data_IF_389521925699
#
_entry.id   IF_389521925699
#
_cell.length_a   1.000
_cell.length_b   1.000
_cell.length_c   1.000
_cell.angle_alpha   90.00
_cell.angle_beta   90.00
_cell.angle_gamma   90.00
#
_symmetry.space_group_name_H-M   'P 1'
#
loop_
_entity.id
_entity.type
_entity.pdbx_description
1 polymer ?
#
# COMPACT_ATOMS: atom_id res chain seq x y z
N UNK A 1 23.09 -22.90 -0.44
CA UNK A 1 22.95 -21.51 -0.87
C UNK A 1 21.59 -20.65 -0.47
N UNK A 2 21.39 -19.74 0.09
CA UNK A 2 20.63 -18.79 0.78
C UNK A 2 20.31 -17.73 -0.66
N UNK A 3 19.12 -17.87 -1.16
CA UNK A 3 19.04 -16.25 -1.82
C UNK A 3 19.04 -15.19 -1.37
N UNK A 4 19.71 -14.06 -1.16
CA UNK A 4 19.89 -13.02 -0.70
C UNK A 4 19.07 -12.45 -1.66
N UNK A 5 17.68 -11.99 -0.94
CA UNK A 5 16.80 -11.35 -2.11
C UNK A 5 17.34 -9.81 -2.00
N UNK A 6 17.16 -9.13 -2.48
CA UNK A 6 17.00 -7.72 -2.59
C UNK A 6 15.76 -6.72 -1.51
N UNK A 7 15.71 -6.94 -0.41
CA UNK A 7 14.42 -6.33 0.51
C UNK A 7 13.96 -5.02 0.36
N UNK A 8 15.69 -4.14 -0.61
CA UNK A 8 15.28 -3.05 -0.43
C UNK A 8 15.28 -2.06 1.00
N UNK A 9 15.86 -2.90 1.52
CA UNK A 9 15.42 -2.78 3.72
C UNK A 9 15.43 -0.74 3.66
N UNK A 10 14.84 -0.28 4.07
CA UNK A 10 14.69 0.98 4.63
C UNK A 10 14.02 2.22 3.34
N UNK A 11 13.93 1.56 2.32
CA UNK A 11 12.78 2.43 0.96
C UNK A 11 11.93 2.64 1.62
N UNK A 12 11.25 4.30 1.42
CA UNK A 12 9.95 4.32 1.78
C UNK A 12 9.34 4.79 0.42
N UNK A 13 8.27 5.11 0.41
CA UNK A 13 7.71 5.47 -0.93
C UNK A 13 6.08 5.84 -0.17
N UNK A 14 6.15 7.30 -0.37
CA UNK A 14 4.81 7.89 -0.77
C UNK A 14 3.49 7.53 -1.45
N UNK A 15 2.51 7.22 -1.05
CA UNK A 15 1.37 6.37 -1.30
C UNK A 15 0.01 7.47 -1.78
N UNK A 16 -0.57 7.50 -2.43
CA UNK A 16 -1.79 7.95 -2.92
C UNK A 16 -2.55 6.81 -3.98
N UNK A 17 -3.57 5.74 -3.47
CA UNK A 17 -4.00 4.74 -3.69
C UNK A 17 -5.43 4.68 -3.80
N UNK A 18 -6.18 4.62 -5.01
CA UNK A 18 -7.92 4.46 -4.66
C UNK A 18 -8.25 2.85 -3.92
N UNK A 19 -9.40 3.66 -3.30
CA UNK A 19 -10.13 2.46 -2.82
C UNK A 19 -11.48 2.00 -3.40
N UNK A 20 -11.88 1.25 -3.82
CA UNK A 20 -12.83 0.74 -5.04
C UNK A 20 -13.48 -0.75 -4.29
N UNK A 21 -15.11 -0.32 -4.36
CA UNK A 21 -16.03 -1.20 -4.03
C UNK A 21 -15.90 -2.77 -4.05
N UNK A 22 -14.80 -2.83 -5.53
CA UNK A 22 -14.69 -4.06 -6.11
C UNK A 22 -13.64 -4.05 -6.10
N UNK A 23 -12.98 -5.34 -7.00
CA UNK A 23 -11.37 -5.38 -7.17
C UNK A 23 -10.91 -5.45 -9.03
N UNK A 24 -12.41 -4.68 -9.86
CA UNK A 24 -12.60 -5.15 -10.87
C UNK A 24 -11.75 -3.31 -11.31
N UNK A 25 -11.00 -3.24 -12.22
CA UNK A 25 -9.91 -1.70 -12.20
C UNK A 25 -11.07 -0.88 -12.96
N UNK A 26 -12.40 -0.87 -13.07
CA UNK A 26 -13.40 0.33 -13.54
C UNK A 26 -14.33 0.25 -12.39
N UNK A 27 -14.05 -0.27 -11.20
CA UNK A 27 -15.04 -0.49 -9.86
C UNK A 27 -14.60 1.00 -9.39
N UNK A 28 -15.55 1.52 -8.96
CA UNK A 28 -16.56 3.01 -8.62
C UNK A 28 -15.57 2.90 -7.40
N UNK A 29 -14.70 4.20 -7.25
CA UNK A 29 -13.82 4.64 -6.13
C UNK A 29 -14.49 5.44 -4.72
N UNK A 30 -14.43 4.77 -3.95
CA UNK A 30 -14.97 5.09 -2.89
C UNK A 30 -14.25 6.27 -1.57
N UNK A 31 -12.76 5.98 -1.82
CA UNK A 31 -11.79 6.73 -1.01
C UNK A 31 -10.92 6.56 -1.28
N UNK A 32 -10.15 6.85 -0.45
CA UNK A 32 -8.35 7.03 -0.65
C UNK A 32 -7.52 6.19 0.29
N UNK A 33 -6.35 5.58 0.38
CA UNK A 33 -5.39 5.16 1.09
C UNK A 33 -4.44 6.22 0.93
N UNK A 34 -4.17 7.06 1.74
CA UNK A 34 -2.72 8.14 1.94
C UNK A 34 -2.19 7.60 2.85
N UNK A 35 -0.37 7.88 2.58
CA UNK A 35 0.16 7.23 3.85
C UNK A 35 1.72 7.06 2.75
N UNK A 36 2.26 6.12 3.63
CA UNK A 36 3.49 5.74 3.40
C UNK A 36 3.39 4.19 3.37
N UNK A 37 4.96 2.98 2.31
CA UNK A 37 4.89 2.12 2.69
C UNK A 37 6.36 2.16 2.75
N UNK A 38 7.21 1.33 3.55
CA UNK A 38 8.60 1.25 4.16
C UNK A 38 8.74 -0.38 4.04
N UNK A 39 9.87 -0.74 3.52
CA UNK A 39 10.72 -1.87 3.32
C UNK A 39 11.26 -2.01 4.33
N UNK A 40 10.55 -3.48 5.15
CA UNK A 40 11.18 -3.39 6.82
C UNK A 40 11.29 -4.66 7.39
N UNK A 41 12.09 -5.32 6.59
CA UNK A 41 12.43 -6.58 6.87
C UNK A 41 14.04 -6.80 6.17
N UNK A 42 14.89 -7.49 6.38
CA UNK A 42 16.08 -7.64 5.42
C UNK A 42 16.23 -8.71 4.89
N UNK A 43 15.67 -9.75 5.17
CA UNK A 43 15.70 -11.12 4.73
C UNK A 43 14.57 -12.01 4.04
N UNK A 44 13.27 -11.11 4.18
CA UNK A 44 11.72 -11.19 3.81
C UNK A 44 11.61 -9.75 2.80
N UNK A 45 10.79 -10.05 1.83
CA UNK A 45 9.83 -9.09 1.31
C UNK A 45 8.38 -8.84 2.57
N UNK A 46 8.83 -7.56 3.39
CA UNK A 46 7.95 -7.14 3.97
C UNK A 46 7.44 -5.65 4.21
N UNK A 47 6.76 -4.88 4.29
CA UNK A 47 6.36 -3.87 4.22
C UNK A 47 6.00 -2.90 5.53
N UNK A 48 5.78 -2.37 6.41
CA UNK A 48 5.30 -0.97 7.25
C UNK A 48 4.56 -0.09 6.42
N UNK A 49 3.14 -0.34 7.17
CA UNK A 49 2.21 0.66 6.44
C UNK A 49 1.85 1.67 7.28
N UNK A 50 1.61 2.22 7.13
CA UNK A 50 1.23 3.70 8.04
C UNK A 50 0.48 4.82 7.26
N UNK A 51 -1.07 4.92 7.04
CA UNK A 51 -1.98 5.13 6.33
C UNK A 51 -2.92 5.97 6.75
N UNK A 52 -3.30 6.71 6.29
CA UNK A 52 -4.98 7.26 6.38
C UNK A 52 -5.85 6.56 5.13
N UNK A 53 -6.94 6.16 5.87
CA UNK A 53 -7.93 5.95 5.05
C UNK A 53 -9.02 7.10 4.77
N UNK A 54 -9.10 8.00 3.54
CA UNK A 54 -9.64 8.90 3.45
C UNK A 54 -11.03 8.59 2.24
N UNK A 55 -12.41 8.05 3.18
CA UNK A 55 -13.65 7.93 2.62
C UNK A 55 -14.50 9.03 2.29
N UNK A 56 -14.93 9.03 1.27
CA UNK A 56 -15.36 10.13 0.56
C UNK A 56 -16.65 10.07 -0.13
N UNK A 57 -16.85 8.74 -0.54
CA UNK A 57 -18.07 8.79 -1.01
C UNK A 57 -18.87 7.46 0.01
N UNK A 58 -18.81 7.47 1.03
CA UNK A 58 -19.91 6.69 1.26
C UNK A 58 -21.07 6.51 1.58
N UNK A 59 -21.68 6.67 0.72
CA UNK A 59 -23.37 6.47 0.38
C UNK A 59 -23.49 5.83 -0.92
N UNK A 60 -22.50 5.16 -1.33
CA UNK A 60 -22.81 3.84 -2.86
C UNK A 60 -23.35 2.75 -1.99
#
# INVERSE_FOLDING_TARGET
MTAKYSTSFGSVTMIDDPLTVGPESNSIVVGRAQGIYGSADQDKGALLMMLNFCVHNWKV
#
